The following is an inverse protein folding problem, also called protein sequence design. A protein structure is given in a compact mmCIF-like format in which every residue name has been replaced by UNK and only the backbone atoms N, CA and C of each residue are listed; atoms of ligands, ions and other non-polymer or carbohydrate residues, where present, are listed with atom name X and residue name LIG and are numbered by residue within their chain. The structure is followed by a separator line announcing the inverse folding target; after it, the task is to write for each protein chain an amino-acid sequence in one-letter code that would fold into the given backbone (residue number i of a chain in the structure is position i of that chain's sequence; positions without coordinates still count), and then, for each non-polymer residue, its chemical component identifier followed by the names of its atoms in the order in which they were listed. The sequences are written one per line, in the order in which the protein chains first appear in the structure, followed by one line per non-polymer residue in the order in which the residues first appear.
data_IF_540441781567
#
_entry.id   IF_540441781567
#
_cell.length_a   1.000
_cell.length_b   1.000
_cell.length_c   1.000
_cell.angle_alpha   90.00
_cell.angle_beta   90.00
_cell.angle_gamma   90.00
#
_symmetry.space_group_name_H-M   'P 1'
#
loop_
_entity.id
_entity.type
_entity.pdbx_description
1 polymer ?
#
# COMPACT_ATOMS: atom_id res chain seq x y z
N UNK A 1 -10.81 20.62 0.29
CA UNK A 1 -11.07 18.86 -0.12
C UNK A 1 -10.21 18.22 1.03
N UNK A 2 -8.50 18.38 1.42
CA UNK A 2 -7.83 17.86 2.19
C UNK A 2 -8.67 17.43 3.55
N UNK A 3 -9.05 18.39 4.37
CA UNK A 3 -10.37 18.26 5.42
C UNK A 3 -11.07 17.60 5.37
N UNK A 4 -11.88 17.63 4.26
CA UNK A 4 -12.98 16.67 3.82
C UNK A 4 -12.94 15.16 4.18
N UNK A 5 -12.20 14.89 3.80
CA UNK A 5 -11.36 13.54 3.79
C UNK A 5 -10.79 13.16 4.99
N UNK A 6 -10.13 14.20 5.72
CA UNK A 6 -9.78 14.26 7.50
C UNK A 6 -10.79 13.92 8.17
N UNK A 7 -12.02 14.22 8.03
CA UNK A 7 -13.55 14.64 8.75
C UNK A 7 -14.28 13.42 7.97
N UNK A 8 -14.02 12.03 7.35
CA UNK A 8 -14.96 10.91 6.99
C UNK A 8 -14.38 10.12 8.49
N UNK A 9 -15.39 9.54 8.55
CA UNK A 9 -15.82 8.32 9.81
C UNK A 9 -14.93 7.36 9.72
N UNK A 10 -14.71 6.64 8.31
CA UNK A 10 -13.86 5.39 8.15
C UNK A 10 -13.12 6.26 7.09
N UNK A 11 -11.68 5.56 6.13
CA UNK A 11 -11.45 5.41 5.45
C UNK A 11 -11.76 4.25 4.47
N UNK A 12 -11.64 3.15 5.35
CA UNK A 12 -12.18 1.75 4.61
C UNK A 12 -13.08 2.21 3.67
N UNK A 13 -13.15 1.03 2.83
CA UNK A 13 -14.69 0.74 1.94
C UNK A 13 -15.80 0.26 2.58
N UNK A 14 -16.95 0.21 2.20
CA UNK A 14 -18.10 0.37 2.88
C UNK A 14 -18.22 -0.88 2.34
N UNK A 15 -17.85 -1.89 1.40
CA UNK A 15 -18.01 -3.08 1.22
C UNK A 15 -16.93 -3.60 2.26
N UNK A 16 -16.19 -3.43 2.83
CA UNK A 16 -15.29 -4.36 3.31
C UNK A 16 -15.53 -3.67 4.71
N UNK A 17 -16.84 -3.15 5.77
CA UNK A 17 -17.10 -2.54 6.30
C UNK A 17 -18.45 -3.22 6.50
N UNK A 18 -18.61 -4.07 6.57
CA UNK A 18 -19.95 -4.58 6.05
C UNK A 18 -21.36 -4.14 7.41
N UNK A 19 -20.55 -4.56 8.64
CA UNK A 19 -21.02 -4.28 10.19
C UNK A 19 -21.01 -2.94 10.88
N UNK A 20 -20.16 -2.00 10.01
CA UNK A 20 -19.99 -1.17 10.16
C UNK A 20 -19.27 -0.64 11.43
N UNK A 21 -18.26 -1.34 11.20
CA UNK A 21 -17.35 -1.13 12.91
C UNK A 21 -16.12 -0.26 12.65
N UNK A 22 -15.40 0.07 11.64
CA UNK A 22 -15.04 1.10 11.46
C UNK A 22 -15.63 2.49 11.38
N UNK A 23 -17.12 2.57 10.07
CA UNK A 23 -17.55 3.28 10.45
C UNK A 23 -18.19 3.95 12.37
N UNK A 24 -18.49 2.80 13.10
CA UNK A 24 -18.76 3.20 14.39
C UNK A 24 -17.58 3.66 15.03
N UNK A 25 -16.23 3.94 14.33
CA UNK A 25 -15.28 3.56 15.40
C UNK A 25 -14.83 2.29 16.19
N UNK A 26 -15.56 1.13 16.06
CA UNK A 26 -15.32 -0.06 16.84
C UNK A 26 -13.69 -0.31 16.48
N UNK A 27 -12.82 -0.17 15.24
CA UNK A 27 -12.41 -1.04 14.43
C UNK A 27 -11.35 0.15 13.89
N UNK A 28 -10.10 0.29 13.70
CA UNK A 28 -9.27 1.09 12.95
C UNK A 28 -8.32 0.35 12.02
N UNK A 29 -8.72 -0.37 11.18
CA UNK A 29 -8.33 -1.56 9.97
C UNK A 29 -7.76 -0.76 8.83
N UNK A 30 -6.71 -1.40 7.90
CA UNK A 30 -6.28 -0.55 6.61
C UNK A 30 -6.49 -1.52 5.81
N UNK A 31 -7.36 -1.10 4.53
CA UNK A 31 -7.61 -1.69 3.17
C UNK A 31 -7.23 -1.01 2.03
N UNK A 32 -7.64 -1.05 0.75
CA UNK A 32 -6.80 -0.75 0.19
C UNK A 32 -7.28 0.74 -0.29
N UNK A 33 -8.33 1.17 0.48
CA UNK A 33 -8.59 3.00 0.44
C UNK A 33 -8.08 4.12 1.00
N UNK A 34 -8.06 3.09 2.46
CA UNK A 34 -6.87 3.99 3.31
C UNK A 34 -5.88 3.85 3.49
N UNK A 35 -5.28 2.58 2.65
CA UNK A 35 -3.99 3.00 1.87
C UNK A 35 -3.49 3.68 0.73
N UNK A 36 -4.54 4.19 0.18
CA UNK A 36 -4.63 5.39 -1.51
C UNK A 36 -4.74 6.79 -0.82
N UNK A 37 -5.74 6.83 0.23
CA UNK A 37 -5.42 8.02 0.73
C UNK A 37 -4.63 8.30 1.34
N UNK A 38 -4.08 7.67 2.39
CA UNK A 38 -2.86 8.16 3.17
C UNK A 38 -1.80 8.40 2.38
N UNK A 39 -1.64 7.87 0.77
CA UNK A 39 -0.59 8.28 0.14
C UNK A 39 -1.01 9.70 -0.73
N UNK A 40 -2.20 9.83 -1.25
CA UNK A 40 -2.80 10.64 -1.23
C UNK A 40 -2.44 12.03 -0.61
N UNK A 41 -3.07 11.98 0.66
CA UNK A 41 -2.77 12.89 1.60
C UNK A 41 -1.33 12.92 2.25
N UNK A 42 -0.20 12.17 2.29
CA UNK A 42 0.61 12.55 2.95
C UNK A 42 1.82 13.20 1.61
N UNK A 43 1.34 12.88 0.43
CA UNK A 43 1.82 12.86 -1.37
C UNK A 43 1.62 14.73 -0.82
N UNK A 44 0.03 15.04 -1.20
CA UNK A 44 -0.27 16.64 -0.72
C UNK A 44 0.32 16.99 -0.38
N UNK A 45 0.91 16.74 1.43
CA UNK A 45 1.08 17.62 2.71
C UNK A 45 2.84 17.73 2.24
N UNK A 46 3.44 16.59 1.83
CA UNK A 46 4.92 16.59 1.05
C UNK A 46 5.31 17.79 0.22
N UNK A 47 5.11 17.36 -0.82
CA UNK A 47 4.59 18.64 -2.29
C UNK A 47 4.18 20.22 -1.69
N UNK A 48 3.15 20.23 -1.20
CA UNK A 48 2.87 21.45 -0.70
C UNK A 48 3.29 22.39 0.36
N UNK A 49 4.16 21.52 1.25
CA UNK A 49 4.75 22.24 2.23
C UNK A 49 4.04 23.22 3.39
N UNK A 50 5.04 24.15 3.33
CA UNK A 50 4.39 25.42 3.78
C UNK A 50 3.33 26.06 3.07
N UNK A 51 3.00 25.66 1.21
CA UNK A 51 1.87 26.43 0.96
C UNK A 51 0.65 25.94 1.49
N UNK A 52 0.69 24.79 2.52
CA UNK A 52 -0.61 24.09 3.21
C UNK A 52 -0.43 24.78 4.85
N UNK A 53 -1.66 25.09 4.70
CA UNK A 53 -1.88 25.68 6.06
C UNK A 53 -1.42 24.50 7.20
N UNK A 54 -0.88 24.99 8.24
CA UNK A 54 -0.14 23.68 9.52
C UNK A 54 -1.21 23.54 10.11
N UNK A 55 -2.19 24.05 10.88
CA UNK A 55 -3.29 23.13 11.08
C UNK A 55 -3.93 22.38 10.57
N UNK A 56 -3.78 21.88 8.99
CA UNK A 56 -4.26 21.45 8.29
C UNK A 56 -3.05 20.29 8.04
N UNK A 57 -2.23 20.50 7.79
CA UNK A 57 -0.92 19.66 8.01
C UNK A 57 -0.73 18.78 9.25
N UNK A 58 -1.09 19.52 10.46
CA UNK A 58 -1.28 18.51 11.61
C UNK A 58 -2.34 17.59 11.80
N UNK A 59 -3.57 18.11 10.89
CA UNK A 59 -4.59 17.18 11.14
C UNK A 59 -4.28 16.19 10.22
N UNK A 60 -3.76 16.25 9.19
CA UNK A 60 -3.39 15.09 8.22
C UNK A 60 -2.42 14.24 8.83
N UNK A 61 -1.82 14.65 9.74
CA UNK A 61 -0.44 13.72 10.27
C UNK A 61 -0.98 13.19 11.70
N UNK A 62 -1.98 13.62 12.10
CA UNK A 62 -2.96 12.87 13.24
C UNK A 62 -3.98 11.67 12.55
N UNK A 63 -4.49 11.89 11.89
CA UNK A 63 -5.43 10.59 10.86
C UNK A 63 -4.50 10.10 10.83
N UNK A 64 -3.58 9.87 9.60
CA UNK A 64 -2.47 9.19 9.45
C UNK A 64 -2.20 8.40 10.81
N UNK A 65 -1.69 9.03 11.63
CA UNK A 65 -1.12 8.45 13.16
C UNK A 65 -2.28 7.15 13.32
N UNK A 66 -3.27 7.74 13.08
CA UNK A 66 -4.07 6.69 13.72
C UNK A 66 -4.69 5.92 12.70
N UNK A 67 -5.08 6.18 11.48
CA UNK A 67 -5.51 4.99 10.77
C UNK A 67 -4.48 4.39 10.12
N UNK A 68 -3.53 4.48 10.15
CA UNK A 68 -2.33 4.03 8.99
C UNK A 68 -1.18 3.59 9.81
N UNK A 69 -0.90 4.53 9.87
CA UNK A 69 0.98 3.97 10.93
C UNK A 69 0.36 3.24 12.07
N UNK A 70 -0.19 3.74 12.88
CA UNK A 70 -0.59 2.78 14.23
C UNK A 70 -1.07 1.37 13.70
N UNK A 71 -2.22 1.15 13.00
CA UNK A 71 -2.53 -0.06 12.79
C UNK A 71 -1.43 -0.92 11.85
N UNK A 72 -0.81 -0.31 11.25
CA UNK A 72 0.37 -0.92 10.76
C UNK A 72 1.17 -1.86 11.37
N UNK A 73 1.73 -0.88 12.71
CA UNK A 73 2.52 -1.22 13.34
C UNK A 73 2.37 -2.10 14.45
N UNK A 74 1.05 -2.23 14.97
CA UNK A 74 0.30 -3.47 15.63
C UNK A 74 0.11 -4.75 14.48
N UNK A 75 0.20 -4.48 12.88
CA UNK A 75 -0.29 -5.42 12.36
C UNK A 75 1.49 -6.58 11.62
N UNK A 76 2.19 -5.47 12.59
CA UNK A 76 3.58 -6.06 12.10
C UNK A 76 3.84 -6.99 13.71
N UNK A 77 3.20 -6.50 14.67
CA UNK A 77 3.15 -7.24 15.63
C UNK A 77 1.82 -8.83 16.14
N UNK A 78 1.72 -8.67 15.06
CA UNK A 78 0.70 -10.25 14.82
C UNK A 78 -0.83 -9.93 15.19
N UNK A 79 -1.04 -8.30 15.06
CA UNK A 79 -2.61 -7.95 14.78
C UNK A 79 -3.45 -8.45 13.62
N UNK A 80 -4.33 -8.74 13.90
CA UNK A 80 -4.78 -9.49 12.11
C UNK A 80 -6.13 -8.58 12.30
N UNK A 81 -6.94 -8.38 10.66
CA UNK A 81 -7.95 -7.73 10.67
C UNK A 81 -9.23 -8.51 10.09
N UNK A 82 -10.10 -8.12 9.96
CA UNK A 82 -11.11 -9.00 9.59
C UNK A 82 -12.18 -8.13 8.48
N UNK A 83 -11.68 -7.82 7.60
CA UNK A 83 -12.46 -6.77 6.49
C UNK A 83 -13.09 -7.70 5.44
N UNK A 84 -14.67 -7.56 5.70
CA UNK A 84 -14.97 -8.75 5.53
C UNK A 84 -15.46 -9.90 4.84
N UNK A 85 -14.60 -10.52 5.99
CA UNK A 85 -14.63 -11.88 5.98
C UNK A 85 -15.02 -12.42 7.66
N UNK A 86 -14.90 -13.57 7.26
CA UNK A 86 -15.57 -14.47 8.58
C UNK A 86 -14.54 -14.74 9.97
N UNK A 87 -13.33 -14.97 9.16
CA UNK A 87 -12.15 -15.20 9.80
C UNK A 87 -11.16 -13.77 9.46
N UNK A 88 -10.31 -13.71 10.83
CA UNK A 88 -9.11 -12.77 11.03
C UNK A 88 -8.37 -12.77 10.11
N UNK A 89 -7.33 -12.05 9.63
CA UNK A 89 -6.02 -12.07 8.54
C UNK A 89 -4.91 -10.92 8.46
N UNK A 90 -4.21 -11.16 7.87
CA UNK A 90 -3.12 -9.89 7.46
C UNK A 90 -2.77 -9.77 6.05
N UNK A 91 -2.94 -8.80 5.23
CA UNK A 91 -2.89 -8.76 4.38
C UNK A 91 -1.43 -8.96 3.59
N UNK A 92 -0.31 -8.65 4.75
CA UNK A 92 1.17 -8.67 4.83
C UNK A 92 1.29 -10.15 4.82
N UNK A 93 0.63 -11.27 4.85
CA UNK A 93 0.78 -12.37 4.49
C UNK A 93 0.03 -13.13 3.18
N UNK A 94 -0.66 -11.91 2.66
CA UNK A 94 -1.60 -12.96 1.36
C UNK A 94 -0.20 -12.56 -0.06
N UNK A 95 -1.02 -13.55 -0.85
CA UNK A 95 0.21 -13.46 -1.98
C UNK A 95 -0.64 -12.97 -3.45
N UNK A 96 -1.60 -11.91 -2.83
CA UNK A 96 -2.19 -11.16 -4.22
C UNK A 96 -2.33 -9.52 -4.25
N UNK A 97 -2.86 -8.83 -4.77
CA UNK A 97 -2.25 -7.77 -5.44
C UNK A 97 -2.81 -7.06 -3.99
N UNK A 98 -3.72 -7.18 -2.83
CA UNK A 98 -3.52 -6.82 -2.03
C UNK A 98 -2.43 -6.30 -0.76
N UNK A 99 -1.84 -7.35 -1.07
CA UNK A 99 -0.29 -6.93 -0.26
C UNK A 99 0.48 -5.71 -0.64
N UNK A 100 0.54 -5.97 -2.15
CA UNK A 100 1.96 -4.76 -2.83
C UNK A 100 0.81 -3.72 -2.99
N UNK A 101 -0.71 -3.69 -2.96
CA UNK A 101 -1.45 -2.40 -2.88
C UNK A 101 -1.29 -1.46 -1.51
N UNK A 102 -1.72 -1.99 -0.50
CA UNK A 102 -1.53 -1.81 0.59
C UNK A 102 -0.03 -1.49 1.25
N UNK A 103 0.76 -2.04 0.60
CA UNK A 103 2.29 -1.98 1.01
C UNK A 103 2.71 -0.45 0.92
N UNK A 104 2.64 -0.58 -0.89
CA UNK A 104 2.51 1.13 -1.82
C UNK A 104 2.08 2.09 -0.90
N UNK A 105 0.95 1.99 -0.44
CA UNK A 105 0.27 3.50 0.26
C UNK A 105 0.56 3.09 1.75
N UNK A 106 0.68 2.05 2.15
CA UNK A 106 1.54 2.53 3.76
C UNK A 106 3.14 3.35 3.18
N UNK A 107 3.70 2.48 2.78
CA UNK A 107 5.38 3.10 3.00
C UNK A 107 5.51 4.18 2.49
N UNK A 108 4.76 4.54 1.16
CA UNK A 108 4.74 5.79 0.66
C UNK A 108 4.84 6.71 1.74
N UNK A 109 3.53 6.74 2.27
CA UNK A 109 2.85 7.65 3.21
C UNK A 109 3.67 8.15 4.58
N UNK A 110 4.36 6.75 5.01
CA UNK A 110 5.30 6.95 6.02
C UNK A 110 6.82 7.32 5.52
N UNK A 111 6.96 7.26 4.17
CA UNK A 111 8.35 8.03 3.60
C UNK A 111 8.12 9.77 3.46
N UNK A 112 6.83 9.62 2.97
CA UNK A 112 6.35 11.59 3.28
C UNK A 112 6.16 12.27 4.01
N UNK A 113 5.74 11.73 5.48
CA UNK A 113 5.57 12.34 6.61
C UNK A 113 6.21 12.09 7.68
N UNK A 114 7.02 10.57 7.94
CA UNK A 114 7.66 10.58 9.26
C UNK A 114 8.97 11.12 8.78
N UNK A 115 9.23 11.93 10.16
CA UNK A 115 10.57 12.72 10.16
C UNK A 115 11.84 12.00 10.65
N UNK A 116 11.91 10.66 11.52
CA UNK A 116 12.99 9.57 12.01
C UNK A 116 13.34 8.37 10.65
N UNK A 117 14.31 8.72 10.59
CA UNK A 117 14.83 8.17 10.07
C UNK A 117 14.85 7.14 9.79
N UNK A 118 15.19 6.27 11.50
CA UNK A 118 15.49 5.02 12.37
C UNK A 118 13.36 4.53 12.00
N UNK A 119 12.80 5.38 12.38
CA UNK A 119 11.39 4.75 11.92
C UNK A 119 10.93 4.85 11.09
N UNK A 120 11.41 5.20 9.45
CA UNK A 120 11.25 4.85 8.21
C UNK A 120 11.75 3.50 7.79
N UNK A 121 12.95 3.40 8.35
CA UNK A 121 13.67 2.37 8.04
C UNK A 121 12.70 0.89 8.42
N UNK A 122 11.84 0.84 9.82
CA UNK A 122 11.14 -0.09 9.80
C UNK A 122 9.81 -0.26 8.67
N UNK A 123 9.46 0.99 8.16
CA UNK A 123 8.21 0.27 6.88
C UNK A 123 9.21 -0.09 6.36
N UNK A 124 10.57 0.44 5.15
CA UNK A 124 11.19 0.15 4.48
C UNK A 124 11.59 -1.50 4.15
N UNK A 125 11.61 -2.28 6.02
CA UNK A 125 12.26 -3.27 6.41
C UNK A 125 11.07 -4.27 6.07
N UNK A 126 10.19 -3.82 6.47
CA UNK A 126 8.70 -4.57 6.34
C UNK A 126 7.97 -4.54 5.08
N UNK A 127 8.67 -3.39 4.06
CA UNK A 127 8.20 -3.68 2.59
C UNK A 127 9.15 -4.46 2.04
N UNK A 128 10.37 -4.82 2.16
CA UNK A 128 11.07 -5.65 1.77
C UNK A 128 10.91 -6.98 2.06
N UNK A 129 10.63 -7.44 3.38
CA UNK A 129 10.15 -8.71 3.98
C UNK A 129 9.04 -9.11 3.14
N UNK A 130 7.80 -7.96 3.48
CA UNK A 130 6.57 -8.88 3.05
C UNK A 130 5.91 -8.39 1.13
N UNK A 131 6.55 -7.63 0.82
CA UNK A 131 6.75 -7.62 -0.57
C UNK A 131 6.74 -9.36 -1.65
N UNK A 132 7.37 -9.99 -0.58
CA UNK A 132 8.20 -11.56 -1.33
C UNK A 132 6.81 -12.30 -1.28
N UNK A 133 5.61 -12.02 -0.32
CA UNK A 133 4.67 -12.57 -0.28
C UNK A 133 3.45 -12.23 -1.85
N UNK A 134 3.91 -11.29 -2.02
CA UNK A 134 2.66 -10.89 -3.41
C UNK A 134 3.85 -11.28 -4.49
N UNK A 135 5.02 -11.22 -5.02
CA UNK A 135 5.94 -11.93 -5.92
C UNK A 135 5.26 -13.29 -5.82
N UNK A 136 5.35 -14.25 -4.67
CA UNK A 136 4.97 -16.00 -4.32
C UNK A 136 3.96 -16.26 -5.23
N UNK A 137 2.63 -14.74 -5.36
CA UNK A 137 1.78 -14.89 -5.60
C UNK A 137 1.81 -15.25 -7.23
N UNK A 138 2.82 -15.26 -7.88
CA UNK A 138 3.16 -15.18 -9.66
C UNK A 138 3.90 -16.56 -9.73
N UNK A 139 3.34 -16.86 -10.88
CA UNK A 139 3.67 -18.44 -11.51
C UNK A 139 5.55 -18.08 -11.70
N UNK A 140 5.99 -18.98 -12.22
CA UNK A 140 7.47 -18.72 -12.43
C UNK A 140 7.40 -18.14 -13.29
N UNK A 141 7.00 -18.35 -14.86
CA UNK A 141 7.34 -17.73 -16.17
C UNK A 141 6.35 -16.21 -16.00
N UNK A 142 6.28 -15.37 -14.52
CA UNK A 142 5.58 -14.13 -14.11
C UNK A 142 4.20 -13.90 -14.09
N UNK A 143 3.32 -15.33 -15.36
CA UNK A 143 1.67 -15.33 -15.15
C UNK A 143 1.70 -15.01 -13.82
N UNK A 144 0.28 -14.10 -13.56
CA UNK A 144 -0.95 -14.08 -12.78
C UNK A 144 -2.18 -14.35 -12.94
N UNK A 145 -2.82 -15.50 -12.30
CA UNK A 145 -3.53 -16.18 -12.04
C UNK A 145 -4.83 -15.52 -11.76
N UNK A 146 -4.46 -14.82 -11.65
CA UNK A 146 -6.29 -13.55 -11.64
C UNK A 146 -6.27 -12.65 -12.42
N UNK A 147 -5.49 -12.62 -13.52
CA UNK A 147 -5.67 -11.71 -14.80
C UNK A 147 -4.99 -10.59 -15.09
N UNK A 148 -4.95 -9.76 -16.29
CA UNK A 148 -4.55 -9.14 -16.09
C UNK A 148 -4.55 -7.62 -15.59
N UNK A 149 -5.48 -7.61 -15.00
CA UNK A 149 -6.52 -6.40 -14.28
C UNK A 149 -5.61 -6.43 -12.82
N UNK A 150 -6.02 -7.73 -12.18
CA UNK A 150 -4.85 -7.89 -11.03
C UNK A 150 -3.66 -7.67 -10.99
N UNK A 151 -2.92 -8.12 -12.11
CA UNK A 151 -1.61 -8.26 -12.52
C UNK A 151 -1.41 -6.64 -12.43
N UNK A 152 -1.85 -5.82 -13.57
CA UNK A 152 -1.70 -3.78 -13.60
C UNK A 152 -2.40 -3.75 -12.42
N UNK A 153 -2.89 -3.46 -11.75
CA UNK A 153 -3.13 -3.10 -10.49
C UNK A 153 -1.92 -3.44 -9.25
N UNK A 154 -1.83 -4.82 -8.64
CA UNK A 154 -1.09 -5.20 -7.73
C UNK A 154 0.87 -4.84 -8.09
N UNK A 155 0.93 -4.98 -9.36
CA UNK A 155 2.02 -5.30 -9.77
C UNK A 155 2.61 -3.42 -10.07
N UNK A 156 1.91 -2.70 -10.46
CA UNK A 156 1.66 -1.50 -10.81
C UNK A 156 1.70 -0.62 -9.51
N UNK A 157 1.18 -1.06 -8.46
CA UNK A 157 1.57 -0.69 -6.91
C UNK A 157 2.64 -0.77 -6.17
N UNK A 158 3.41 -2.26 -6.57
CA UNK A 158 4.68 -3.37 -6.24
C UNK A 158 5.67 -1.94 -7.01
N UNK A 159 5.86 -1.59 -8.42
CA UNK A 159 6.61 -0.78 -9.01
C UNK A 159 6.52 0.63 -8.48
N UNK A 160 5.46 1.36 -8.38
CA UNK A 160 5.73 2.41 -7.28
C UNK A 160 6.43 2.40 -6.13
N UNK A 161 5.94 1.66 -5.05
CA UNK A 161 6.72 1.10 -3.91
C UNK A 161 8.11 0.83 -4.12
N UNK A 162 8.66 0.13 -4.81
CA UNK A 162 9.67 -0.49 -5.50
C UNK A 162 10.75 1.16 -5.56
N UNK A 163 10.05 1.89 -6.58
CA UNK A 163 10.76 3.25 -6.76
C UNK A 163 10.53 4.37 -5.58
N UNK A 164 9.94 4.25 -5.23
CA UNK A 164 9.98 4.89 -3.59
C UNK A 164 10.78 4.18 -2.40
N UNK A 165 10.95 3.36 -2.79
CA UNK A 165 12.07 2.67 -1.61
C UNK A 165 13.37 3.17 -2.13
N UNK A 166 13.62 2.43 -3.24
CA UNK A 166 14.76 2.91 -4.27
C UNK A 166 15.75 4.59 -4.32
N UNK A 167 14.21 5.41 -4.39
CA UNK A 167 14.71 6.68 -4.59
C UNK A 167 15.02 7.22 -2.84
N UNK A 168 14.40 6.58 -1.80
CA UNK A 168 14.61 6.98 -0.45
C UNK A 168 15.51 6.57 0.05
N UNK A 169 16.24 5.43 -0.78
CA UNK A 169 17.54 5.05 0.36
C UNK A 169 18.70 4.72 -0.81
N UNK A 170 18.64 5.94 -2.01
CA UNK A 170 19.55 6.14 -2.98
C UNK A 170 19.96 4.34 -2.93
N UNK A 171 19.12 3.86 -3.34
CA UNK A 171 19.47 2.63 -4.52
C UNK A 171 19.98 1.74 -3.54
N UNK A 172 20.34 1.70 -2.17
CA UNK A 172 20.67 0.80 -1.06
C UNK A 172 19.53 -0.20 -0.92
N UNK A 173 18.17 -0.01 -1.15
CA UNK A 173 17.13 -1.12 -1.29
C UNK A 173 16.64 -1.12 -2.62
N UNK A 174 16.51 -2.03 -3.26
CA UNK A 174 16.43 -2.57 -4.73
C UNK A 174 15.17 -3.89 -4.96
N UNK A 175 14.16 -3.28 -4.66
CA UNK A 175 13.32 -4.64 -4.90
C UNK A 175 13.38 -5.59 -6.08
N UNK A 176 13.63 -4.90 -7.42
CA UNK A 176 13.72 -4.75 -8.64
C UNK A 176 14.81 -6.20 -8.51
N UNK A 177 15.82 -6.03 -7.73
CA UNK A 177 17.00 -7.16 -8.02
C UNK A 177 16.97 -8.81 -8.32
N UNK A 178 15.38 -8.84 -7.67
CA UNK A 178 14.53 -10.08 -8.07
C UNK A 178 14.63 -10.58 -9.52
N UNK A 179 15.04 -11.35 -10.06
CA UNK A 179 14.85 -12.02 -11.17
C UNK A 179 13.85 -12.32 -11.51
N UNK A 180 12.86 -13.19 -10.61
CA UNK A 180 11.38 -13.16 -10.86
C UNK A 180 10.40 -11.91 -11.11
N UNK A 181 11.06 -11.09 -10.54
CA UNK A 181 10.21 -9.44 -11.02
C UNK A 181 10.47 -9.11 -12.38
N UNK A 182 11.72 -9.51 -12.84
CA UNK A 182 11.57 -9.00 -14.55
C UNK A 182 10.44 -10.54 -15.54
N UNK A 183 10.67 -11.46 -14.86
CA UNK A 183 9.65 -12.03 -15.99
C UNK A 183 7.95 -11.89 -15.44
N UNK A 184 7.67 -11.07 -14.20
CA UNK A 184 6.52 -10.35 -13.55
C UNK A 184 6.03 -9.04 -14.52
N UNK A 185 7.11 -8.14 -14.85
CA UNK A 185 7.18 -7.40 -15.37
C UNK A 185 6.84 -7.87 -16.81
N UNK A 186 7.14 -8.40 -17.93
CA UNK A 186 7.10 -9.02 -19.07
C UNK A 186 5.46 -9.56 -19.06
N UNK A 187 4.76 -9.76 -18.28
CA UNK A 187 3.47 -10.06 -18.48
C UNK A 187 2.77 -10.05 -19.34
N UNK A 188 2.13 -8.29 -19.41
CA UNK A 188 1.29 -8.13 -20.04
C UNK A 188 2.41 -7.73 -21.64
N UNK A 189 2.83 -7.75 -21.93
CA UNK A 189 3.99 -7.99 -23.29
C UNK A 189 3.74 -9.46 -23.95
N UNK A 190 3.95 -10.08 -22.70
CA UNK A 190 3.70 -11.62 -23.69
C UNK A 190 2.50 -11.79 -23.85
N UNK A 191 1.31 -11.20 -23.24
CA UNK A 191 0.16 -11.37 -23.27
C UNK A 191 -0.68 -10.84 -24.69
N UNK A 192 0.32 -10.49 -25.97
CA UNK A 192 0.07 -10.42 -27.09
C UNK A 192 -0.97 -11.71 -27.92
N UNK A 193 -1.98 -11.12 -28.30
CA UNK A 193 -2.74 -12.58 -29.33
C UNK A 193 -2.31 -12.02 -30.21
N UNK A 194 -2.47 -11.26 -31.13
CA UNK A 194 -1.84 -10.89 -32.20
C UNK A 194 -0.98 -9.82 -32.74
N UNK A 195 -0.33 -9.58 -33.54
CA UNK A 195 0.90 -8.63 -33.66
C UNK A 195 0.19 -7.34 -33.31
N UNK A 196 1.07 -6.76 -32.23
CA UNK A 196 0.13 -5.13 -31.54
C UNK A 196 -1.45 -5.23 -30.97
N UNK A 197 -1.92 -6.26 -30.65
CA UNK A 197 -3.32 -6.55 -29.72
C UNK A 197 -3.04 -7.56 -28.58
N UNK A 198 -3.55 -6.82 -27.82
CA UNK A 198 -3.55 -6.84 -26.42
C UNK A 198 -4.74 -6.99 -25.92
N UNK A 199 -4.81 -7.89 -24.71
CA UNK A 199 -6.54 -7.83 -24.12
C UNK A 199 -7.14 -6.38 -23.58
#
# INVERSE_FOLDING_TARGET
MIQAFCAERTWVHSFHDPKLKNWRGKATEIDLRVASISWSLSTACHFLGDKLDAGIRKLVQQELERRLFQPFLLMLNGHRIMLNQSKSFSWLELCHNWNASCLGGVVSAALGMINSKDERARYIAAAERYSANFLAGFLADGSCSEGIGYWSGGFGHFVMLSETIWQATHGAVDLFADKHVKSIAQYGARLEIMPRTYP
#
